data_IF_829394139245
#
_entry.id   IF_829394139245
#
_cell.length_a   1.000
_cell.length_b   1.000
_cell.length_c   1.000
_cell.angle_alpha   90.00
_cell.angle_beta   90.00
_cell.angle_gamma   90.00
#
_symmetry.space_group_name_H-M   'P 1'
#
loop_
_entity.id
_entity.type
_entity.pdbx_description
1 polymer ?
#
# COMPACT_ATOMS: atom_id res chain seq x y z
N UNK A 1 -8.93 2.65 16.54
CA UNK A 1 -7.56 2.91 15.85
C UNK A 1 -7.49 2.03 14.78
N UNK A 2 -7.25 2.45 13.75
CA UNK A 2 -6.79 1.96 12.60
C UNK A 2 -5.77 0.87 13.09
N UNK A 3 -5.14 -0.18 12.55
CA UNK A 3 -3.76 -0.58 11.87
C UNK A 3 -3.12 -0.02 11.25
N UNK A 4 -1.70 -0.07 11.31
CA UNK A 4 -1.19 0.61 10.28
C UNK A 4 -1.66 -0.53 8.75
N UNK A 5 -1.71 -1.39 8.49
CA UNK A 5 -2.49 -2.09 7.54
C UNK A 5 -3.61 -1.37 6.86
N UNK A 6 -4.12 -0.92 7.48
CA UNK A 6 -5.65 -0.50 7.74
C UNK A 6 -5.49 1.00 6.92
N UNK A 7 -4.14 1.28 7.67
CA UNK A 7 -4.15 3.22 7.42
C UNK A 7 -3.33 3.32 6.02
N UNK A 8 -2.56 2.01 5.74
CA UNK A 8 -2.03 2.46 4.64
C UNK A 8 -3.24 1.68 3.35
N UNK A 9 -4.19 1.23 4.08
CA UNK A 9 -5.13 0.34 3.07
C UNK A 9 -6.23 2.00 2.16
N UNK A 10 -6.55 2.45 3.39
CA UNK A 10 -7.21 3.70 3.06
C UNK A 10 -6.08 4.84 2.20
N UNK A 11 -5.26 5.48 2.88
CA UNK A 11 -4.28 6.10 2.30
C UNK A 11 -4.03 5.80 0.74
N UNK A 12 -3.98 4.12 0.23
CA UNK A 12 -3.71 3.87 -1.70
C UNK A 12 -5.60 4.50 -1.52
N UNK A 13 -6.78 4.40 -1.18
CA UNK A 13 -7.48 4.62 -1.71
C UNK A 13 -8.06 5.99 -1.97
N UNK A 14 -7.52 6.77 -1.13
CA UNK A 14 -7.72 7.98 -1.14
C UNK A 14 -6.34 8.54 -2.09
N UNK A 15 -5.51 7.64 -2.07
CA UNK A 15 -4.55 8.76 -3.42
C UNK A 15 -5.29 8.36 -5.10
N UNK A 16 -5.80 6.96 -5.03
CA UNK A 16 -6.27 6.50 -6.51
C UNK A 16 -7.81 7.58 -6.71
N UNK A 17 -8.32 7.88 -5.60
CA UNK A 17 -9.86 8.18 -6.01
C UNK A 17 -9.05 10.48 -6.27
N UNK A 18 -8.15 10.81 -5.55
CA UNK A 18 -7.37 11.39 -6.36
C UNK A 18 -6.94 11.50 -7.69
N UNK A 19 -6.36 10.32 -8.14
CA UNK A 19 -5.82 10.20 -9.33
C UNK A 19 -6.77 10.36 -10.24
N UNK A 20 -8.43 10.00 -10.18
CA UNK A 20 -9.26 9.93 -10.74
C UNK A 20 -9.91 11.36 -11.18
N UNK A 21 -9.87 12.12 -10.33
CA UNK A 21 -10.15 13.35 -10.45
C UNK A 21 -9.11 14.33 -10.59
N UNK A 22 -7.63 13.88 -10.73
CA UNK A 22 -7.09 14.79 -11.78
C UNK A 22 -7.14 15.02 -13.04
N UNK A 23 -7.13 16.36 -13.11
CA UNK A 23 -7.37 17.32 -14.31
C UNK A 23 -5.93 16.68 -15.77
N UNK A 24 -4.69 16.68 -14.84
CA UNK A 24 -3.51 16.47 -16.27
C UNK A 24 -2.71 15.20 -15.68
N UNK A 25 -2.14 14.51 -16.65
CA UNK A 25 -1.47 13.03 -16.50
C UNK A 25 -0.47 13.54 -15.72
N UNK A 26 0.28 14.27 -15.51
CA UNK A 26 1.08 13.92 -14.69
C UNK A 26 0.50 14.16 -12.89
N UNK A 27 -0.76 14.70 -12.73
CA UNK A 27 -0.60 14.58 -11.47
C UNK A 27 -1.33 13.44 -11.11
N UNK A 28 -1.70 12.56 -12.09
CA UNK A 28 -2.57 11.37 -12.14
C UNK A 28 -1.82 9.98 -11.79
N UNK A 29 -0.78 10.35 -12.21
CA UNK A 29 0.35 9.58 -12.38
C UNK A 29 1.19 9.69 -11.03
N UNK A 30 1.45 11.02 -10.19
CA UNK A 30 2.11 11.01 -8.92
C UNK A 30 0.95 10.51 -8.24
N UNK A 31 0.05 10.72 -8.36
CA UNK A 31 -1.15 9.95 -7.32
C UNK A 31 -0.94 8.57 -7.51
N UNK A 32 -1.29 8.05 -8.64
CA UNK A 32 -1.30 6.36 -8.64
C UNK A 32 0.17 6.29 -8.17
N UNK A 33 1.00 6.61 -8.59
CA UNK A 33 2.53 5.82 -7.78
C UNK A 33 2.49 6.12 -6.24
N UNK A 34 1.89 7.07 -5.75
CA UNK A 34 1.78 6.97 -4.02
C UNK A 34 0.46 6.35 -3.74
N UNK A 35 -0.22 5.88 -4.55
CA UNK A 35 -1.24 4.58 -3.78
C UNK A 35 -0.44 3.13 -4.06
N UNK A 36 0.11 3.22 -5.49
CA UNK A 36 0.99 1.65 -4.71
C UNK A 36 2.36 1.77 -4.21
N UNK A 37 2.55 2.79 -3.64
CA UNK A 37 3.49 2.93 -2.36
C UNK A 37 3.00 2.16 -1.14
N UNK A 38 1.33 2.73 -1.43
CA UNK A 38 0.66 2.72 0.34
C UNK A 38 0.08 1.17 0.37
N UNK A 39 0.37 1.09 -1.01
CA UNK A 39 -0.30 -0.70 -1.10
C UNK A 39 0.84 -1.60 -0.67
N UNK A 40 1.95 -1.51 -1.67
CA UNK A 40 2.88 -2.01 -0.88
C UNK A 40 3.39 -2.32 0.56
N UNK A 41 3.13 -0.68 1.39
CA UNK A 41 3.45 -0.66 2.69
C UNK A 41 2.57 -1.34 3.54
N UNK A 42 1.70 -1.63 2.70
CA UNK A 42 0.22 -2.40 3.43
C UNK A 42 0.59 -3.75 3.55
N UNK A 43 1.02 -4.40 2.30
CA UNK A 43 1.41 -5.62 2.16
C UNK A 43 2.45 -6.17 3.20
N UNK A 44 3.39 -5.13 3.07
CA UNK A 44 5.13 -5.44 3.97
C UNK A 44 4.16 -5.53 5.44
N UNK A 45 3.74 -4.39 5.93
CA UNK A 45 2.86 -4.82 7.08
C UNK A 45 2.70 -6.12 7.23
N UNK A 46 1.36 -6.31 6.80
CA UNK A 46 0.71 -7.75 6.74
C UNK A 46 1.82 -9.10 6.97
N UNK A 47 2.77 -8.82 5.86
CA UNK A 47 3.83 -9.70 5.95
C UNK A 47 4.69 -10.10 7.50
N UNK A 48 4.72 -8.69 7.91
CA UNK A 48 5.48 -9.23 9.00
C UNK A 48 4.42 -9.63 10.50
N UNK A 49 3.24 -9.79 9.98
CA UNK A 49 2.53 -10.50 11.15
C UNK A 49 2.85 -12.11 10.80
N UNK A 50 2.99 -12.23 9.88
CA UNK A 50 3.08 -13.63 9.17
C UNK A 50 4.30 -14.21 9.93
N UNK A 51 4.11 -15.08 10.69
CA UNK A 51 5.51 -15.41 10.85
C UNK A 51 6.28 -15.74 10.19
N UNK A 52 6.16 -15.23 9.60
CA UNK A 52 7.09 -15.44 8.24
C UNK A 52 8.07 -16.53 8.17
N UNK A 53 8.08 -16.92 9.75
CA UNK A 53 8.80 -18.46 9.12
C UNK A 53 8.68 -18.41 8.78
N UNK A 54 7.66 -18.74 8.39
CA UNK A 54 7.56 -19.74 7.84
C UNK A 54 7.93 -19.44 6.78
N UNK A 55 8.35 -18.15 6.33
CA UNK A 55 9.15 -18.35 5.33
C UNK A 55 10.23 -18.65 4.73
N UNK A 56 10.72 -19.08 6.34
CA UNK A 56 12.31 -18.57 6.12
C UNK A 56 12.55 -19.64 6.35
N UNK A 57 11.68 -20.09 6.46
CA UNK A 57 12.11 -21.55 6.93
C UNK A 57 12.55 -22.18 5.84
N UNK A 58 11.98 -21.38 4.94
CA UNK A 58 12.33 -22.03 4.31
C UNK A 58 13.82 -22.55 4.42
N UNK A 59 13.99 -21.29 4.57
CA UNK A 59 15.06 -21.46 4.23
C UNK A 59 15.61 -22.48 5.05
N UNK A 60 15.19 -22.53 5.86
CA UNK A 60 15.91 -23.27 6.25
C UNK A 60 16.43 -24.26 5.72
#
# INVERSE_FOLDING_TARGET
MLSDSEYFHRRAEEERAAAERATNALAREVHLELASRYERAAAATQTNVVPFEARRVVGG
#
